data_IF_149759948747
#
_entry.id   IF_149759948747
#
_cell.length_a   1.000
_cell.length_b   1.000
_cell.length_c   1.000
_cell.angle_alpha   90.00
_cell.angle_beta   90.00
_cell.angle_gamma   90.00
#
_symmetry.space_group_name_H-M   'P 1'
#
loop_
_entity.id
_entity.type
_entity.pdbx_description
1 polymer ?
#
# COMPACT_ATOMS: atom_id res chain seq x y z
N UNK A 1 24.31 -41.04 17.68
CA UNK A 1 24.71 -40.73 16.44
C UNK A 1 25.29 -39.02 16.63
N UNK A 2 26.16 -38.80 16.37
CA UNK A 2 26.97 -37.29 16.05
C UNK A 2 26.15 -36.84 14.63
N UNK A 3 25.31 -35.91 14.91
CA UNK A 3 24.82 -35.45 13.48
C UNK A 3 25.49 -34.25 12.62
N UNK A 4 25.31 -34.41 11.24
CA UNK A 4 26.12 -33.58 10.66
C UNK A 4 26.46 -32.24 11.24
N UNK A 5 27.28 -31.57 10.99
CA UNK A 5 27.44 -30.14 11.74
C UNK A 5 27.12 -29.31 10.73
N UNK A 6 26.17 -28.80 10.59
CA UNK A 6 25.23 -28.08 9.51
C UNK A 6 25.82 -26.39 9.86
N UNK A 7 26.46 -25.65 9.17
CA UNK A 7 26.91 -24.55 9.13
C UNK A 7 25.67 -23.40 8.33
N UNK A 8 24.63 -24.15 8.11
CA UNK A 8 23.72 -22.87 7.59
C UNK A 8 22.28 -23.07 8.27
N UNK A 9 21.43 -22.61 8.86
CA UNK A 9 20.11 -22.64 9.84
C UNK A 9 19.01 -21.66 9.62
N UNK A 10 17.89 -22.05 8.60
CA UNK A 10 17.35 -21.63 8.24
C UNK A 10 16.03 -21.43 8.73
N UNK A 11 15.66 -20.31 9.41
CA UNK A 11 14.44 -20.21 10.55
C UNK A 11 13.31 -19.30 9.87
N UNK A 12 11.48 -19.76 10.30
CA UNK A 12 10.95 -19.06 9.69
C UNK A 12 9.89 -18.65 10.90
N UNK A 13 9.55 -17.16 11.53
CA UNK A 13 8.96 -16.99 12.29
C UNK A 13 7.66 -16.27 11.83
N UNK A 14 6.52 -17.50 12.67
CA UNK A 14 5.29 -17.26 12.24
C UNK A 14 4.38 -16.70 13.65
N UNK A 15 3.94 -15.41 13.27
CA UNK A 15 3.47 -14.39 14.39
C UNK A 15 3.94 -14.53 15.81
N UNK A 16 5.07 -14.74 15.85
CA UNK A 16 6.60 -14.88 16.81
C UNK A 16 6.72 -15.84 17.12
N UNK A 17 6.44 -17.21 16.96
CA UNK A 17 7.09 -18.35 16.73
C UNK A 17 7.85 -18.83 15.78
N UNK A 18 9.17 -19.08 16.64
CA UNK A 18 10.22 -19.42 15.69
C UNK A 18 10.19 -20.85 15.43
N UNK A 19 10.15 -21.36 13.95
CA UNK A 19 10.23 -22.85 13.26
C UNK A 19 11.58 -22.55 12.50
N UNK A 20 12.22 -23.60 12.79
CA UNK A 20 13.69 -23.83 12.66
C UNK A 20 12.96 -25.34 11.20
N UNK A 21 13.89 -25.02 9.55
CA UNK A 21 13.22 -26.14 8.76
C UNK A 21 13.62 -27.48 9.13
N UNK A 22 13.31 -28.83 9.00
CA UNK A 22 13.70 -29.93 9.47
C UNK A 22 15.21 -30.61 8.41
N UNK A 23 15.21 -29.96 7.16
CA UNK A 23 15.89 -30.43 6.69
C UNK A 23 16.44 -28.79 5.92
N UNK A 24 17.93 -28.99 5.73
CA UNK A 24 18.09 -27.61 4.99
C UNK A 24 17.61 -27.54 2.82
N UNK A 25 17.36 -26.81 2.73
CA UNK A 25 17.44 -27.03 0.95
C UNK A 25 18.70 -27.18 0.47
N UNK A 26 18.95 -27.52 -1.09
CA UNK A 26 19.88 -27.88 -1.55
C UNK A 26 20.57 -26.66 -2.35
N UNK A 27 19.68 -25.59 -2.50
CA UNK A 27 19.87 -24.23 -3.01
C UNK A 27 18.65 -23.08 -2.34
N UNK A 28 19.12 -22.22 -2.40
CA UNK A 28 18.27 -21.49 -2.17
C UNK A 28 18.67 -19.77 -3.06
N UNK A 29 17.55 -20.34 -4.01
CA UNK A 29 17.58 -18.93 -4.79
C UNK A 29 16.84 -17.79 -4.09
N UNK A 30 17.43 -16.32 -4.72
CA UNK A 30 17.22 -15.03 -3.88
C UNK A 30 17.26 -13.59 -5.10
N UNK A 31 16.09 -13.74 -5.41
CA UNK A 31 15.98 -12.30 -6.72
C UNK A 31 15.99 -11.07 -5.99
N UNK A 32 16.86 -10.16 -6.62
CA UNK A 32 16.45 -8.47 -6.54
C UNK A 32 16.05 -8.00 -7.84
N UNK A 33 14.91 -8.49 -7.82
CA UNK A 33 14.16 -7.02 -8.85
C UNK A 33 13.97 -5.99 -9.04
N UNK A 34 14.36 -5.41 -10.23
CA UNK A 34 14.40 -3.71 -10.09
C UNK A 34 13.27 -3.37 -11.31
N UNK A 35 12.56 -2.38 -11.19
CA UNK A 35 11.52 -2.00 -12.20
C UNK A 35 12.34 -0.59 -12.76
N UNK A 36 13.40 -0.73 -13.43
CA UNK A 36 13.89 0.47 -14.14
C UNK A 36 13.23 1.08 -15.25
N UNK A 37 13.04 2.70 -15.49
CA UNK A 37 12.29 3.28 -16.84
C UNK A 37 12.85 3.39 -17.50
N UNK A 38 12.91 2.55 -18.86
CA UNK A 38 14.16 2.89 -20.00
C UNK A 38 13.59 3.51 -20.87
N UNK A 39 13.83 5.12 -21.40
CA UNK A 39 13.17 5.95 -22.15
C UNK A 39 14.53 6.76 -23.59
N UNK A 40 13.71 6.71 -24.69
CA UNK A 40 14.65 6.80 -25.94
C UNK A 40 14.63 8.55 -26.20
N UNK A 41 15.88 8.98 -26.03
CA UNK A 41 16.33 10.06 -26.25
C UNK A 41 16.89 11.11 -27.45
N UNK A 42 16.04 11.66 -28.39
CA UNK A 42 16.79 12.11 -29.39
C UNK A 42 18.60 12.42 -29.33
N UNK A 43 19.25 11.93 -30.18
CA UNK A 43 20.80 12.66 -30.37
C UNK A 43 21.77 11.85 -29.02
N UNK A 44 21.08 11.12 -27.96
CA UNK A 44 21.83 10.46 -26.72
C UNK A 44 21.58 8.92 -26.91
N UNK A 45 20.56 8.19 -27.01
CA UNK A 45 19.85 6.75 -27.53
C UNK A 45 19.17 6.43 -26.34
N UNK A 46 19.19 5.10 -26.07
CA UNK A 46 18.39 4.44 -24.88
C UNK A 46 19.12 4.83 -23.43
N UNK A 47 18.12 5.62 -22.50
CA UNK A 47 18.47 5.99 -21.49
C UNK A 47 17.77 5.44 -20.36
N UNK A 48 18.26 4.85 -19.02
CA UNK A 48 18.10 4.15 -17.80
C UNK A 48 17.77 5.15 -16.97
N UNK A 49 16.46 5.17 -16.60
CA UNK A 49 15.89 5.88 -14.99
C UNK A 49 16.14 4.65 -14.07
N UNK A 50 16.85 4.97 -12.94
CA UNK A 50 16.85 4.11 -11.91
C UNK A 50 15.87 4.25 -10.84
N UNK A 51 14.60 3.01 -10.86
CA UNK A 51 13.72 3.34 -9.77
C UNK A 51 14.24 2.67 -8.93
N UNK A 52 13.23 2.65 -7.69
CA UNK A 52 13.34 2.10 -6.57
C UNK A 52 13.40 0.28 -6.53
N UNK A 53 13.93 -0.66 -6.41
CA UNK A 53 13.99 -1.80 -6.00
C UNK A 53 12.96 -2.46 -6.28
N UNK A 54 12.36 -3.79 -6.55
CA UNK A 54 10.97 -4.64 -6.34
C UNK A 54 11.32 -4.86 -5.33
N UNK A 55 9.95 -5.62 -4.43
CA UNK A 55 9.86 -6.45 -3.71
C UNK A 55 10.97 -8.23 -4.18
N UNK A 56 11.97 -7.87 -3.03
CA UNK A 56 13.14 -9.29 -2.50
C UNK A 56 12.02 -10.42 -2.95
N UNK A 57 12.33 -11.59 -3.73
CA UNK A 57 12.08 -12.48 -3.99
C UNK A 57 13.12 -13.62 -3.14
N UNK A 58 12.11 -15.08 -2.76
CA UNK A 58 13.45 -15.62 -1.95
C UNK A 58 12.70 -17.14 -2.32
N UNK A 59 13.34 -18.16 -3.01
CA UNK A 59 12.82 -19.41 -3.34
C UNK A 59 13.54 -20.36 -3.32
N UNK A 60 12.90 -21.71 -2.74
CA UNK A 60 13.71 -23.09 -2.81
C UNK A 60 12.50 -24.07 -2.47
N UNK A 61 13.24 -25.22 -3.25
CA UNK A 61 12.52 -26.71 -3.08
C UNK A 61 13.18 -27.69 -1.68
N UNK A 62 12.09 -28.17 -1.31
CA UNK A 62 12.98 -29.07 0.19
C UNK A 62 11.80 -30.05 0.19
N UNK A 63 12.00 -31.09 1.51
CA UNK A 63 11.41 -31.76 1.75
C UNK A 63 11.15 -31.90 3.35
N UNK A 64 10.03 -32.50 4.44
CA UNK A 64 9.46 -32.71 5.25
C UNK A 64 10.05 -33.90 5.83
N UNK A 65 10.78 -34.48 6.12
CA UNK A 65 11.16 -36.15 6.82
C UNK A 65 10.37 -36.76 7.44
N UNK A 66 9.80 -37.78 7.35
CA UNK A 66 9.15 -38.81 8.12
C UNK A 66 9.75 -38.71 9.16
N UNK A 67 11.04 -39.70 8.88
CA UNK A 67 12.46 -40.19 9.76
C UNK A 67 12.84 -39.05 10.23
N UNK A 68 13.43 -38.71 11.21
CA UNK A 68 13.70 -37.13 12.27
C UNK A 68 15.03 -37.90 13.12
N UNK A 69 15.65 -39.20 13.12
CA UNK A 69 16.26 -39.43 13.27
C UNK A 69 17.29 -39.70 12.33
N UNK A 70 17.43 -39.03 11.12
CA UNK A 70 18.45 -39.00 10.09
C UNK A 70 19.42 -37.70 10.54
N UNK A 71 20.74 -38.13 10.24
CA UNK A 71 21.74 -37.19 10.56
C UNK A 71 21.78 -35.80 9.61
N UNK A 72 21.08 -35.94 8.70
CA UNK A 72 20.55 -34.32 7.95
C UNK A 72 19.60 -34.17 8.87
N UNK A 73 18.65 -33.92 9.22
CA UNK A 73 17.62 -33.85 10.11
C UNK A 73 17.83 -32.95 11.46
N UNK A 74 17.79 -31.76 11.23
CA UNK A 74 18.27 -30.76 12.36
C UNK A 74 17.42 -31.16 13.53
N UNK A 75 18.25 -30.56 14.70
CA UNK A 75 17.48 -31.17 16.07
C UNK A 75 16.48 -30.10 15.84
N UNK A 76 15.83 -30.76 16.71
CA UNK A 76 14.05 -30.31 17.29
C UNK A 76 13.33 -30.40 16.03
N UNK A 77 12.94 -31.35 14.88
CA UNK A 77 12.58 -31.55 13.89
C UNK A 77 11.07 -31.76 14.18
N UNK A 78 9.98 -31.33 13.66
CA UNK A 78 8.49 -31.84 13.81
C UNK A 78 7.95 -32.56 12.96
N UNK A 79 6.93 -33.04 12.70
CA UNK A 79 5.99 -33.83 11.94
C UNK A 79 5.96 -33.54 10.70
N UNK A 80 5.82 -33.58 9.23
CA UNK A 80 5.44 -33.44 8.32
C UNK A 80 4.45 -32.25 8.48
N UNK A 81 3.25 -32.75 8.92
CA UNK A 81 2.35 -31.84 9.42
C UNK A 81 2.44 -30.96 9.60
N UNK A 82 3.00 -30.60 10.69
CA UNK A 82 3.66 -29.82 11.63
C UNK A 82 3.92 -27.94 10.53
N UNK A 83 4.65 -28.88 9.56
CA UNK A 83 5.32 -27.49 8.96
C UNK A 83 4.20 -27.12 7.56
N UNK A 84 3.31 -28.83 7.17
CA UNK A 84 2.65 -27.83 5.90
C UNK A 84 1.32 -27.15 6.51
N UNK A 85 1.03 -27.61 8.23
CA UNK A 85 -0.20 -26.18 8.90
C UNK A 85 0.30 -25.44 9.28
N UNK A 86 1.50 -24.71 9.04
CA UNK A 86 2.18 -23.69 9.46
C UNK A 86 2.36 -22.74 8.60
N UNK A 87 2.55 -23.70 7.24
CA UNK A 87 2.26 -22.66 5.68
C UNK A 87 1.41 -22.29 5.36
N UNK A 88 0.25 -23.37 5.68
CA UNK A 88 -0.76 -23.10 4.92
C UNK A 88 -1.76 -21.93 6.33
N UNK A 89 -1.55 -22.05 6.86
CA UNK A 89 -2.06 -21.13 7.83
C UNK A 89 -1.48 -19.45 7.11
N UNK A 90 -0.19 -19.75 7.39
CA UNK A 90 0.29 -18.16 6.79
C UNK A 90 0.07 -18.01 5.57
N UNK A 91 -0.58 -18.87 4.90
CA UNK A 91 -1.38 -18.45 3.05
C UNK A 91 -2.71 -17.88 3.59
N UNK A 92 -3.45 -18.65 4.11
CA UNK A 92 -4.67 -18.36 4.44
C UNK A 92 -5.29 -17.15 5.54
N UNK A 93 -4.34 -16.61 6.26
CA UNK A 93 -4.48 -15.35 7.28
C UNK A 93 -3.37 -14.01 6.70
N UNK A 94 -2.70 -14.51 5.33
CA UNK A 94 -2.09 -13.25 4.98
C UNK A 94 -0.61 -12.81 5.82
N UNK A 95 -0.50 -14.28 6.57
CA UNK A 95 0.47 -13.46 7.82
C UNK A 95 1.79 -13.09 7.60
N UNK A 96 1.95 -11.91 7.67
CA UNK A 96 3.17 -11.22 8.22
C UNK A 96 4.54 -12.31 8.86
N UNK A 97 5.49 -12.49 7.94
CA UNK A 97 6.51 -13.22 8.76
C UNK A 97 7.95 -13.06 8.50
N UNK A 98 8.65 -13.72 9.07
CA UNK A 98 9.94 -13.34 9.06
C UNK A 98 10.78 -14.52 8.77
N UNK A 99 11.94 -14.09 7.40
CA UNK A 99 12.74 -15.11 7.17
C UNK A 99 14.21 -14.96 8.02
N UNK A 100 14.84 -16.18 8.44
CA UNK A 100 15.88 -16.09 9.14
C UNK A 100 16.98 -17.13 8.51
N UNK A 101 18.16 -16.61 7.63
CA UNK A 101 19.01 -17.45 7.46
C UNK A 101 20.21 -17.20 8.01
N UNK A 102 20.97 -17.88 8.86
CA UNK A 102 21.61 -18.47 9.18
C UNK A 102 22.98 -18.88 8.29
N UNK A 103 24.20 -18.34 8.06
CA UNK A 103 25.09 -19.23 7.47
C UNK A 103 26.54 -18.65 7.97
N UNK A 104 27.43 -19.96 8.00
CA UNK A 104 28.49 -19.44 8.62
C UNK A 104 29.43 -18.61 7.15
N UNK A 105 29.47 -17.16 7.41
CA UNK A 105 30.97 -16.53 7.18
C UNK A 105 30.37 -15.25 5.91
N UNK A 106 29.03 -15.79 5.40
CA UNK A 106 28.90 -15.13 4.14
C UNK A 106 27.52 -14.25 3.62
N UNK A 107 27.13 -13.24 4.78
CA UNK A 107 25.64 -12.80 5.24
C UNK A 107 24.95 -13.55 5.88
N UNK A 108 23.95 -13.32 6.62
CA UNK A 108 22.79 -13.30 7.39
C UNK A 108 21.89 -13.11 6.26
N UNK A 109 20.78 -13.64 6.26
CA UNK A 109 19.51 -13.14 5.71
C UNK A 109 18.43 -12.94 6.49
N UNK A 110 17.96 -11.67 7.00
CA UNK A 110 16.79 -11.43 7.92
C UNK A 110 15.90 -10.36 6.97
N UNK A 111 15.00 -11.39 6.96
CA UNK A 111 13.92 -10.16 6.09
C UNK A 111 12.43 -10.46 6.10
N UNK A 112 11.72 -9.45 6.16
CA UNK A 112 9.95 -9.42 6.85
C UNK A 112 9.46 -10.22 5.35
N UNK A 113 8.73 -10.72 5.30
CA UNK A 113 8.40 -11.83 4.11
C UNK A 113 6.97 -12.03 4.21
N UNK A 114 6.11 -12.57 3.12
CA UNK A 114 4.56 -13.64 3.05
C UNK A 114 5.36 -14.45 2.29
N UNK A 115 4.61 -15.77 2.37
CA UNK A 115 4.57 -16.51 1.85
C UNK A 115 3.78 -15.97 0.49
N UNK A 116 4.39 -16.67 -0.44
CA UNK A 116 3.65 -16.17 -2.24
C UNK A 116 3.37 -17.37 -2.84
N UNK A 117 3.79 -18.22 -2.73
CA UNK A 117 3.64 -19.89 -3.07
C UNK A 117 3.61 -20.41 -2.64
N UNK A 118 3.49 -21.60 -1.98
CA UNK A 118 3.67 -23.00 -1.54
C UNK A 118 2.50 -24.40 -1.70
N UNK A 119 3.71 -24.97 -2.40
CA UNK A 119 3.33 -26.20 -3.12
C UNK A 119 3.99 -27.42 -2.39
N UNK A 120 2.87 -28.59 -1.98
CA UNK A 120 3.50 -29.90 -2.49
C UNK A 120 3.36 -30.63 -2.70
N UNK A 121 4.04 -31.96 -2.83
CA UNK A 121 4.61 -32.96 -3.75
C UNK A 121 4.30 -34.39 -2.98
N UNK A 122 3.74 -35.30 -2.99
CA UNK A 122 4.44 -36.62 -2.92
C UNK A 122 4.72 -37.53 -4.06
N UNK A 123 6.00 -38.42 -3.44
CA UNK A 123 6.60 -39.42 -4.47
C UNK A 123 6.70 -40.94 -4.24
N UNK A 124 6.33 -41.20 -4.95
CA UNK A 124 6.22 -42.61 -5.23
C UNK A 124 7.39 -43.71 -4.81
N UNK A 125 7.75 -44.24 -3.74
CA UNK A 125 8.85 -45.07 -3.16
C UNK A 125 9.00 -44.58 -1.80
N UNK A 126 8.92 -42.99 -1.44
CA UNK A 126 9.61 -42.98 0.26
C UNK A 126 8.12 -42.53 0.78
N UNK A 127 7.24 -43.11 1.38
CA UNK A 127 6.26 -42.91 2.12
C UNK A 127 6.12 -42.02 2.96
N UNK A 128 5.55 -40.98 3.30
CA UNK A 128 5.23 -40.35 4.57
C UNK A 128 6.04 -38.90 4.51
N UNK A 129 7.36 -38.67 3.40
CA UNK A 129 8.07 -37.95 3.10
C UNK A 129 7.27 -36.73 2.39
N UNK A 130 7.25 -35.60 2.52
CA UNK A 130 6.50 -34.21 1.42
C UNK A 130 7.27 -33.53 1.42
N UNK A 131 7.86 -33.56 -0.10
CA UNK A 131 8.16 -32.51 -0.91
C UNK A 131 7.20 -30.99 -1.06
N UNK A 132 8.18 -30.30 -0.67
CA UNK A 132 8.24 -28.75 -0.86
C UNK A 132 8.37 -28.04 -2.08
N UNK A 133 7.81 -26.74 -2.46
CA UNK A 133 7.97 -25.72 -3.28
C UNK A 133 7.72 -24.33 -2.88
N UNK A 134 8.51 -23.47 -1.77
CA UNK A 134 8.09 -22.54 -1.53
C UNK A 134 8.81 -21.50 -2.45
N UNK A 135 8.30 -20.38 -1.81
CA UNK A 135 8.46 -18.75 -2.29
C UNK A 135 7.84 -17.73 -1.67
N UNK A 136 9.15 -17.16 -1.17
CA UNK A 136 8.65 -16.20 -0.27
C UNK A 136 8.44 -14.13 -0.72
N UNK A 137 7.89 -13.87 -0.60
CA UNK A 137 8.34 -12.27 -0.76
C UNK A 137 8.38 -11.56 0.41
N UNK A 138 9.33 -10.27 -0.01
CA UNK A 138 9.74 -9.25 0.79
C UNK A 138 8.23 -8.63 1.27
N UNK A 139 7.75 -8.26 2.43
CA UNK A 139 7.30 -7.18 2.78
C UNK A 139 7.47 -6.14 3.50
N UNK A 140 7.19 -5.16 2.44
CA UNK A 140 7.45 -3.37 2.86
C UNK A 140 6.27 -3.07 3.50
N UNK A 141 6.32 -2.28 5.22
CA UNK A 141 5.27 -1.90 5.43
C UNK A 141 4.92 -0.38 5.03
N UNK A 142 3.68 -0.39 4.28
CA UNK A 142 2.77 0.71 3.44
C UNK A 142 2.94 1.93 4.56
N UNK A 143 2.71 1.84 5.86
CA UNK A 143 2.53 3.06 6.82
C UNK A 143 2.63 4.47 6.38
N UNK A 144 1.48 5.57 6.26
CA UNK A 144 1.57 6.62 5.46
C UNK A 144 2.65 7.37 6.49
N UNK A 145 3.91 8.06 6.24
CA UNK A 145 4.89 8.82 6.43
C UNK A 145 4.33 10.39 6.60
N UNK A 146 4.02 10.99 7.17
CA UNK A 146 3.51 12.21 7.49
C UNK A 146 4.77 13.24 7.94
N UNK A 147 5.62 14.05 7.26
CA UNK A 147 5.91 14.86 7.14
C UNK A 147 5.97 16.04 7.44
N UNK A 148 5.80 16.42 8.81
CA UNK A 148 5.71 18.05 9.19
C UNK A 148 6.81 18.74 8.67
N UNK A 149 6.40 19.69 7.53
CA UNK A 149 7.61 20.81 6.89
C UNK A 149 7.78 21.88 8.45
N UNK A 150 8.54 21.46 8.82
CA UNK A 150 8.94 22.52 9.69
C UNK A 150 9.67 23.54 8.43
N UNK A 151 8.71 25.00 8.48
CA UNK A 151 9.43 26.14 7.41
C UNK A 151 9.80 26.54 8.54
N UNK A 152 11.55 26.76 8.52
CA UNK A 152 12.03 27.86 9.36
C UNK A 152 11.78 29.03 8.45
N UNK A 153 11.45 30.11 9.13
CA UNK A 153 11.70 31.52 8.20
C UNK A 153 13.01 32.06 7.95
N UNK A 154 13.51 32.07 6.89
CA UNK A 154 14.51 32.84 6.13
C UNK A 154 16.40 32.64 7.04
N UNK A 155 16.95 32.08 6.35
CA UNK A 155 18.57 32.81 6.08
C UNK A 155 18.59 32.12 4.46
N UNK A 156 18.63 33.41 3.88
CA UNK A 156 18.59 32.83 2.25
C UNK A 156 20.20 32.94 2.38
N UNK A 157 19.92 31.79 0.92
CA UNK A 157 21.21 31.50 0.12
C UNK A 157 21.12 31.01 -1.36
N UNK A 158 21.08 31.48 -2.20
CA UNK A 158 20.52 31.27 -3.84
C UNK A 158 20.78 29.62 -4.27
N UNK A 159 19.71 29.19 -4.61
CA UNK A 159 19.65 27.54 -5.44
C UNK A 159 18.63 27.62 -6.46
N UNK A 160 18.96 28.09 -7.35
CA UNK A 160 18.46 28.03 -8.96
C UNK A 160 16.74 27.30 -8.29
N UNK A 161 15.41 27.78 -8.94
CA UNK A 161 14.82 27.77 -9.61
C UNK A 161 14.38 26.72 -10.33
N UNK A 162 13.85 25.31 -10.21
CA UNK A 162 13.22 24.38 -10.86
C UNK A 162 11.86 25.08 -10.44
N UNK A 163 10.68 25.06 -11.66
CA UNK A 163 9.81 25.33 -11.98
C UNK A 163 8.88 24.50 -10.85
N UNK A 164 8.65 25.11 -9.68
CA UNK A 164 7.58 24.26 -8.91
C UNK A 164 6.12 25.39 -9.51
N UNK A 165 5.19 24.40 -9.95
CA UNK A 165 4.40 25.22 -10.52
C UNK A 165 3.50 25.55 -9.42
N UNK A 166 2.96 26.93 -9.37
CA UNK A 166 2.45 27.78 -8.03
C UNK A 166 1.63 26.56 -7.33
N UNK A 167 1.13 27.22 -6.40
CA UNK A 167 0.29 26.26 -5.11
C UNK A 167 -1.36 27.03 -5.96
N UNK A 168 -2.13 26.22 -6.26
CA UNK A 168 -3.33 26.54 -7.69
C UNK A 168 -3.91 27.39 -6.15
N UNK A 169 -4.31 28.80 -7.19
CA UNK A 169 -4.43 30.39 -6.26
C UNK A 169 -5.88 29.34 -5.54
N UNK A 170 -6.51 29.67 -4.41
CA UNK A 170 -7.65 28.83 -3.83
C UNK A 170 -8.54 29.60 -4.64
N UNK A 171 -9.13 28.55 -5.63
CA UNK A 171 -10.10 29.36 -6.60
C UNK A 171 -10.80 30.07 -5.45
N UNK A 172 -11.15 31.06 -5.67
CA UNK A 172 -12.34 32.09 -5.19
C UNK A 172 -13.56 31.08 -5.96
N UNK A 173 -14.47 30.21 -4.87
CA UNK A 173 -16.05 29.78 -4.75
C UNK A 173 -16.70 30.55 -6.33
N UNK A 174 -16.87 30.35 -7.60
CA UNK A 174 -17.35 30.92 -8.41
C UNK A 174 -18.61 30.58 -8.32
N UNK A 175 -19.61 31.86 -8.26
CA UNK A 175 -21.29 31.29 -8.25
C UNK A 175 -21.82 30.51 -9.57
N UNK A 176 -21.98 29.01 -9.44
CA UNK A 176 -22.79 28.54 -10.64
C UNK A 176 -23.64 27.25 -10.58
N UNK A 177 -24.22 27.30 -11.43
CA UNK A 177 -25.50 26.07 -11.60
C UNK A 177 -25.03 25.08 -10.53
N UNK A 178 -25.32 24.67 -10.10
CA UNK A 178 -24.94 23.41 -8.87
C UNK A 178 -24.04 23.52 -8.31
N UNK A 179 -23.35 24.78 -7.70
CA UNK A 179 -22.98 24.86 -6.55
C UNK A 179 -23.46 24.66 -5.30
N UNK A 180 -22.76 24.57 -4.23
CA UNK A 180 -23.24 24.04 -2.56
C UNK A 180 -23.12 25.31 -1.67
N UNK A 181 -24.59 25.99 -1.68
CA UNK A 181 -24.71 27.60 -1.21
C UNK A 181 -25.23 27.10 0.35
N UNK A 182 -25.05 28.32 1.17
CA UNK A 182 -25.73 28.13 2.65
C UNK A 182 -26.96 29.60 2.23
N UNK A 183 -27.59 29.88 2.43
CA UNK A 183 -28.76 31.30 2.12
C UNK A 183 -29.52 31.45 3.45
N UNK A 184 -28.69 32.79 3.70
CA UNK A 184 -29.24 33.48 5.32
C UNK A 184 -30.15 34.43 4.81
N UNK A 185 -31.77 34.51 4.84
CA UNK A 185 -32.70 35.46 4.63
C UNK A 185 -33.81 35.80 3.71
N UNK A 186 -34.55 36.39 3.48
CA UNK A 186 -35.74 35.79 2.79
C UNK A 186 -35.33 35.21 1.25
N UNK A 187 -36.35 34.24 1.06
CA UNK A 187 -36.16 34.09 -0.41
C UNK A 187 -37.89 34.16 -1.11
N UNK A 188 -38.35 34.31 -2.40
CA UNK A 188 -39.02 34.30 -2.86
C UNK A 188 -39.83 33.63 -4.00
N UNK A 189 -41.15 33.48 -4.21
CA UNK A 189 -41.59 32.89 -4.59
C UNK A 189 -40.86 33.15 -6.04
N UNK A 190 -40.77 34.19 -6.62
CA UNK A 190 -40.39 34.84 -7.99
C UNK A 190 -39.10 35.48 -8.42
N UNK A 191 -38.37 35.64 -9.40
CA UNK A 191 -37.01 36.33 -9.22
C UNK A 191 -37.27 37.87 -8.86
N UNK A 192 -38.64 38.31 -9.54
CA UNK A 192 -39.21 39.54 -9.02
C UNK A 192 -39.36 40.02 -7.90
N UNK A 193 -39.45 39.12 -6.75
CA UNK A 193 -39.80 39.66 -5.65
C UNK A 193 -41.43 39.49 -5.10
N UNK A 194 -42.15 38.87 -5.88
CA UNK A 194 -43.35 38.48 -5.69
C UNK A 194 -43.51 37.27 -4.65
N UNK A 195 -44.85 37.63 -3.33
CA UNK A 195 -45.25 37.22 -2.51
C UNK A 195 -45.61 35.22 -2.93
N UNK A 196 -46.00 34.57 -2.23
CA UNK A 196 -45.33 34.58 -0.95
C UNK A 196 -43.68 34.93 -0.44
N UNK A 197 -43.61 35.06 0.23
CA UNK A 197 -41.42 35.09 0.91
C UNK A 197 -41.62 34.62 2.04
N UNK A 198 -40.44 33.37 2.16
CA UNK A 198 -40.03 32.98 3.45
C UNK A 198 -38.62 33.23 3.56
N UNK A 199 -38.12 32.78 4.85
CA UNK A 199 -36.93 33.30 5.40
C UNK A 199 -36.27 31.69 6.05
N UNK A 200 -35.44 31.62 5.16
CA UNK A 200 -34.21 31.13 5.59
C UNK A 200 -33.07 31.24 6.73
N UNK A 201 -32.85 30.83 7.63
CA UNK A 201 -31.70 30.52 8.43
C UNK A 201 -30.21 29.11 8.14
N UNK A 202 -29.44 29.59 8.17
CA UNK A 202 -28.39 28.70 7.90
C UNK A 202 -29.11 27.45 6.87
N UNK A 203 -29.28 27.75 5.59
CA UNK A 203 -30.52 26.34 4.79
C UNK A 203 -29.18 26.22 3.91
N UNK A 204 -28.28 25.14 4.05
CA UNK A 204 -27.39 24.90 3.12
C UNK A 204 -28.30 23.89 1.93
N UNK A 205 -28.10 24.45 0.52
CA UNK A 205 -28.94 23.87 -0.45
C UNK A 205 -27.94 23.82 -1.98
N UNK A 206 -28.36 23.69 -3.30
CA UNK A 206 -27.71 23.89 -4.05
C UNK A 206 -28.27 24.80 -4.94
N UNK A 207 -27.48 26.01 -5.97
CA UNK A 207 -28.08 26.66 -6.71
C UNK A 207 -29.00 25.58 -8.05
N UNK A 208 -29.91 25.73 -8.13
CA UNK A 208 -31.09 25.02 -9.13
C UNK A 208 -30.77 26.34 -10.59
N UNK A 209 -30.78 27.31 -10.35
CA UNK A 209 -30.92 28.38 -11.92
C UNK A 209 -30.13 29.49 -10.60
N UNK A 210 -29.75 30.69 -12.65
CA UNK A 210 -29.28 31.87 -12.54
C UNK A 210 -30.10 32.83 -13.92
N UNK A 211 -30.96 33.57 -13.21
CA UNK A 211 -31.20 34.36 -14.12
C UNK A 211 -31.01 36.16 -14.01
N UNK A 212 -29.68 36.64 -14.51
CA UNK A 212 -29.02 37.95 -14.63
C UNK A 212 -30.47 39.02 -15.20
N UNK A 213 -29.95 40.11 -13.84
CA UNK A 213 -30.42 41.28 -14.43
C UNK A 213 -32.03 41.43 -13.61
N UNK A 214 -32.61 40.27 -12.68
CA UNK A 214 -33.57 40.34 -11.98
C UNK A 214 -33.17 40.94 -10.30
N UNK A 215 -34.04 41.06 -9.75
CA UNK A 215 -34.17 41.24 -8.52
C UNK A 215 -33.47 40.80 -7.46
N UNK A 216 -33.68 39.44 -7.74
CA UNK A 216 -33.60 38.19 -7.35
C UNK A 216 -32.88 37.11 -8.28
N UNK A 217 -31.69 37.27 -8.70
CA UNK A 217 -31.41 36.66 -9.59
C UNK A 217 -30.80 35.10 -9.70
N UNK A 218 -30.61 34.52 -8.26
CA UNK A 218 -30.74 32.97 -8.06
C UNK A 218 -31.52 32.00 -7.88
N UNK A 219 -32.05 30.97 -8.20
CA UNK A 219 -32.92 30.28 -7.49
C UNK A 219 -31.89 29.15 -7.42
N UNK A 220 -32.79 28.69 -5.55
CA UNK A 220 -31.79 27.79 -4.51
C UNK A 220 -32.82 26.43 -4.40
N UNK A 221 -32.17 25.15 -4.96
CA UNK A 221 -33.00 24.03 -4.65
C UNK A 221 -34.30 23.77 -5.47
N UNK A 222 -35.26 23.27 -4.00
CA UNK A 222 -36.74 23.72 -4.25
C UNK A 222 -37.57 25.01 -3.54
N UNK A 223 -36.95 25.93 -3.00
CA UNK A 223 -37.19 26.52 -2.58
C UNK A 223 -37.77 28.05 -2.84
N UNK A 224 -36.85 29.03 -3.87
CA UNK A 224 -37.32 30.68 -4.44
C UNK A 224 -35.99 31.02 -4.57
N UNK A 225 -36.47 32.30 -5.17
CA UNK A 225 -34.90 33.32 -5.41
C UNK A 225 -34.47 34.26 -4.63
N UNK A 226 -33.50 33.97 -4.55
CA UNK A 226 -32.57 34.84 -3.30
C UNK A 226 -31.76 36.04 -3.89
N UNK A 227 -30.82 36.97 -3.22
CA UNK A 227 -29.87 37.70 -3.80
C UNK A 227 -28.89 36.97 -3.48
N UNK A 228 -27.58 37.58 -4.74
CA UNK A 228 -25.95 36.62 -4.24
C UNK A 228 -25.71 37.50 -3.33
N UNK A 229 -25.71 38.52 -2.35
CA UNK A 229 -25.75 38.51 -0.94
C UNK A 229 -25.98 37.97 -0.04
N UNK A 230 -26.87 37.36 -0.40
CA UNK A 230 -27.76 36.19 1.15
C UNK A 230 -26.57 35.11 0.69
N UNK A 231 -26.35 34.48 -0.11
CA UNK A 231 -25.52 33.19 -0.14
C UNK A 231 -24.20 33.23 0.38
N UNK A 232 -23.99 32.53 0.85
CA UNK A 232 -22.29 31.90 1.19
C UNK A 232 -21.54 30.46 0.38
N UNK A 233 -21.25 30.47 -0.40
CA UNK A 233 -20.88 29.45 -1.25
C UNK A 233 -19.77 28.52 -0.60
N UNK A 234 -20.17 27.55 -0.42
CA UNK A 234 -19.25 26.34 0.52
C UNK A 234 -18.60 25.33 -0.44
N UNK A 235 -18.62 25.23 -1.66
CA UNK A 235 -18.09 24.65 -2.38
C UNK A 235 -17.92 24.86 -3.89
#
# INVERSE_FOLDING_TARGET
MAGLKNHCSIYIVFSGKKVKLPVNPEEIKTEYPTDHKTYDVIGVGQVAVPQKPSLKAVSWDGFFPANRSEPYVNSGAKSPEYYVKCFEKALKKKQKCRLIISRSGLHDTNMKCIVSSFETQDKGGEPHDIYYSLELLEYRPYSPKTVAVITDPDTGEDTAQGEAGAPRPVETPVLRVGASVIVNGEYWYSSYGAAPHKTANNLSTTVTRIVSGNAYPVHVGNFGWVQESQLQITG
#
